data_IF_572310569561
#
_entry.id   IF_572310569561
#
_cell.length_a   1.000
_cell.length_b   1.000
_cell.length_c   1.000
_cell.angle_alpha   90.00
_cell.angle_beta   90.00
_cell.angle_gamma   90.00
#
_symmetry.space_group_name_H-M   'P 1'
#
loop_
_entity.id
_entity.type
_entity.pdbx_description
1 polymer ?
#
# COMPACT_ATOMS: atom_id res chain seq x y z
N UNK A 1 16.62 2.88 10.34
CA UNK A 1 16.06 3.10 10.70
C UNK A 1 14.86 2.88 9.25
N UNK A 2 13.97 2.04 9.40
CA UNK A 2 12.88 1.18 8.02
C UNK A 2 11.99 2.19 8.26
N UNK A 3 10.62 2.22 7.44
CA UNK A 3 9.28 2.35 7.65
C UNK A 3 9.20 3.78 6.11
N UNK A 4 9.69 3.64 5.81
CA UNK A 4 9.26 4.65 4.41
C UNK A 4 9.50 4.29 2.70
N UNK A 5 9.81 2.44 3.15
CA UNK A 5 10.61 1.92 1.73
C UNK A 5 9.36 1.30 0.79
N UNK A 6 9.41 1.45 -0.79
CA UNK A 6 8.56 0.76 -1.66
C UNK A 6 8.00 -1.13 -1.06
N UNK A 7 8.92 -1.60 -0.59
CA UNK A 7 8.64 -2.61 -0.42
C UNK A 7 8.09 -2.87 1.07
N UNK A 8 8.12 -2.02 2.03
CA UNK A 8 7.19 -2.03 3.18
C UNK A 8 6.17 -1.63 2.32
N UNK A 9 5.66 -0.64 1.37
CA UNK A 9 4.19 -0.02 1.48
C UNK A 9 3.66 -1.55 0.63
N UNK A 10 4.22 -2.47 -0.23
CA UNK A 10 3.81 -3.33 -0.72
C UNK A 10 3.76 -4.80 0.17
N UNK A 11 4.69 -4.78 1.10
CA UNK A 11 4.37 -5.62 2.01
C UNK A 11 2.84 -5.71 2.67
N UNK A 12 2.74 -4.62 3.06
CA UNK A 12 1.35 -3.91 3.80
C UNK A 12 0.32 -4.66 2.93
N UNK A 13 0.36 -4.49 1.93
CA UNK A 13 -0.79 -4.31 0.78
C UNK A 13 -0.81 -6.06 0.80
N UNK A 14 0.07 -6.67 0.44
CA UNK A 14 0.18 -7.89 0.44
C UNK A 14 -0.01 -8.79 1.87
N UNK A 15 0.19 -8.04 2.96
CA UNK A 15 -0.17 -8.50 4.06
C UNK A 15 -1.91 -8.39 4.18
N UNK A 16 -2.36 -7.33 4.03
CA UNK A 16 -4.00 -7.51 3.90
C UNK A 16 -4.30 -8.30 3.33
N UNK A 17 -3.94 -8.55 1.94
CA UNK A 17 -4.19 -9.91 0.83
C UNK A 17 -4.56 -10.75 1.43
N UNK A 18 -3.69 -11.77 1.77
CA UNK A 18 -3.15 -12.70 2.40
C UNK A 18 -4.17 -12.87 3.99
N UNK A 19 -4.55 -11.48 4.92
CA UNK A 19 -5.11 -11.70 5.66
C UNK A 19 -6.64 -11.71 5.62
N UNK A 20 -6.94 -11.14 4.89
CA UNK A 20 -8.72 -10.28 4.08
C UNK A 20 -9.28 -10.40 2.86
N UNK A 21 -8.26 -9.66 2.46
CA UNK A 21 -8.39 -9.52 0.87
C UNK A 21 -9.12 -10.92 -0.35
N UNK A 22 -7.94 -11.92 0.46
CA UNK A 22 -8.24 -13.05 -0.46
C UNK A 22 -9.42 -13.67 -0.03
N UNK A 23 -10.11 -13.79 1.36
CA UNK A 23 -11.55 -14.52 1.65
C UNK A 23 -12.67 -13.25 1.00
N UNK A 24 -12.26 -11.50 1.28
CA UNK A 24 -13.48 -11.03 0.66
C UNK A 24 -13.88 -10.93 -0.59
N UNK A 25 -12.61 -11.27 -1.90
CA UNK A 25 -12.62 -11.04 -3.05
C UNK A 25 -12.31 -12.44 -3.44
N UNK A 26 -12.80 -13.57 -3.36
CA UNK A 26 -12.10 -14.83 -3.92
C UNK A 26 -12.13 -14.67 -5.37
N UNK A 27 -13.46 -14.46 -6.19
CA UNK A 27 -13.15 -14.15 -7.43
C UNK A 27 -12.40 -12.93 -8.34
N UNK A 28 -11.56 -11.74 -7.37
CA UNK A 28 -10.68 -10.92 -7.73
C UNK A 28 -9.63 -11.38 -8.90
N UNK A 29 -9.53 -10.52 -9.84
CA UNK A 29 -8.88 -10.86 -11.29
C UNK A 29 -7.52 -9.64 -11.34
N UNK A 30 -8.37 -7.98 -10.58
CA UNK A 30 -8.21 -7.03 -10.60
C UNK A 30 -7.93 -6.17 -8.97
N UNK A 31 -7.09 -5.86 -8.57
CA UNK A 31 -6.90 -5.01 -7.10
C UNK A 31 -7.12 -3.34 -8.36
N UNK A 32 -6.95 -2.30 -7.36
CA UNK A 32 -7.18 -0.89 -7.76
C UNK A 32 -6.50 -0.86 -6.53
N UNK A 33 -5.29 0.54 -6.31
CA UNK A 33 -4.85 1.14 -6.01
C UNK A 33 -4.62 2.40 -6.02
N UNK A 34 -5.41 3.40 -5.14
CA UNK A 34 -5.17 4.93 -4.91
C UNK A 34 -3.94 5.25 -4.18
N UNK A 35 -3.10 5.69 -4.74
CA UNK A 35 -2.10 6.18 -4.49
C UNK A 35 -1.84 7.64 -4.07
N UNK A 36 -1.13 7.72 -3.36
CA UNK A 36 -0.20 9.40 -2.96
C UNK A 36 0.70 9.01 -3.77
N UNK A 37 1.17 10.04 -4.35
CA UNK A 37 2.05 10.55 -5.63
C UNK A 37 3.76 10.03 -5.02
N UNK A 38 4.25 10.69 -3.69
CA UNK A 38 5.30 10.72 -3.18
C UNK A 38 5.89 9.35 -1.84
N UNK A 39 6.85 9.57 -1.82
CA UNK A 39 7.54 8.55 -0.59
C UNK A 39 7.40 7.18 -1.21
N UNK A 40 7.32 6.22 -0.70
CA UNK A 40 7.60 4.89 -0.41
C UNK A 40 6.11 4.51 -2.00
N UNK A 41 5.52 5.12 -2.05
CA UNK A 41 4.45 4.39 -3.10
C UNK A 41 4.11 5.57 -4.31
N UNK A 42 5.61 6.14 -4.40
CA UNK A 42 5.42 7.14 -5.47
C UNK A 42 5.46 6.79 -7.06
N UNK A 43 5.09 7.42 -7.57
CA UNK A 43 4.62 7.06 -9.28
C UNK A 43 6.42 6.69 -9.90
N UNK A 44 6.81 7.72 -9.87
CA UNK A 44 8.58 7.40 -10.34
C UNK A 44 9.20 6.63 -9.60
N UNK A 45 8.94 6.00 -8.20
CA UNK A 45 9.69 5.23 -7.71
C UNK A 45 9.75 3.29 -7.92
N UNK A 46 10.74 3.23 -8.47
CA UNK A 46 11.19 1.80 -9.35
C UNK A 46 10.87 0.72 -8.34
N UNK A 47 11.44 0.90 -6.97
CA UNK A 47 11.17 -0.30 -5.67
C UNK A 47 9.81 -0.52 -6.24
N UNK A 48 8.98 0.79 -5.61
CA UNK A 48 7.10 0.40 -5.82
C UNK A 48 6.66 -0.81 -6.89
N UNK A 49 6.90 0.10 -8.10
CA UNK A 49 6.80 -0.93 -9.22
C UNK A 49 7.56 -2.37 -9.28
N UNK A 50 8.61 -2.74 -8.83
CA UNK A 50 8.76 -4.05 -8.43
C UNK A 50 8.52 -5.28 -7.38
N UNK A 51 8.27 -4.21 -6.83
CA UNK A 51 7.89 -4.78 -5.81
C UNK A 51 6.09 -5.66 -5.48
N UNK A 52 5.46 -4.54 -6.45
CA UNK A 52 3.65 -4.48 -7.07
C UNK A 52 3.75 -5.61 -8.11
N UNK A 53 5.02 -5.79 -8.80
CA UNK A 53 5.26 -6.48 -10.08
C UNK A 53 5.32 -7.92 -9.21
N UNK A 54 6.18 -8.22 -7.96
CA UNK A 54 6.20 -9.73 -7.21
C UNK A 54 5.04 -9.91 -6.38
N UNK A 55 4.22 -8.53 -6.11
CA UNK A 55 3.00 -9.37 -5.47
C UNK A 55 1.90 -9.54 -6.23
N UNK A 56 1.91 -9.12 -7.72
CA UNK A 56 0.50 -9.16 -8.81
C UNK A 56 1.20 -11.00 -8.88
N UNK A 57 2.83 -11.42 -9.43
CA UNK A 57 2.54 -12.45 -9.67
C UNK A 57 2.20 -13.26 -8.32
N UNK A 58 2.61 -13.20 -7.07
CA UNK A 58 2.19 -13.85 -6.17
C UNK A 58 0.73 -14.41 -5.65
N UNK A 59 -0.24 -13.18 -6.17
CA UNK A 59 -1.56 -12.83 -5.81
C UNK A 59 -1.93 -13.64 -7.21
N UNK A 60 -1.40 -13.54 -8.08
CA UNK A 60 -2.07 -13.51 -9.52
C UNK A 60 -3.47 -12.70 -9.63
N UNK A 61 -3.00 -11.66 -9.70
CA UNK A 61 -3.76 -10.37 -9.66
C UNK A 61 -3.21 -8.82 -10.53
N UNK A 62 -3.84 -8.40 -11.42
CA UNK A 62 -3.75 -7.02 -12.02
C UNK A 62 -3.83 -5.84 -10.99
N UNK A 63 -2.30 -5.16 -10.97
CA UNK A 63 -2.63 -4.29 -9.84
C UNK A 63 -2.94 -3.14 -10.43
N UNK A 64 -4.16 -2.28 -10.67
CA UNK A 64 -3.98 -1.17 -11.29
C UNK A 64 -3.78 -0.24 -10.11
N UNK A 65 -2.90 0.70 -10.52
CA UNK A 65 -2.48 2.34 -9.73
C UNK A 65 -2.86 3.29 -10.68
N UNK A 66 -3.82 3.77 -9.52
CA UNK A 66 -3.64 5.52 -9.89
C UNK A 66 -3.45 5.92 -8.55
N UNK A 67 -2.78 7.15 -9.16
CA UNK A 67 -2.29 8.17 -7.86
C UNK A 67 -2.85 9.66 -8.14
N UNK A 68 -3.02 10.02 -6.99
CA UNK A 68 -3.49 11.10 -6.52
C UNK A 68 -2.44 12.77 -7.51
N UNK A 69 -2.80 13.76 -7.77
CA UNK A 69 -2.08 14.63 -8.30
C UNK A 69 -1.28 14.98 -7.14
N UNK A 70 -0.39 15.77 -7.42
CA UNK A 70 0.32 16.61 -6.22
C UNK A 70 -0.19 17.66 -5.50
N UNK A 71 -0.40 17.43 -4.15
CA UNK A 71 -0.93 18.38 -3.12
C UNK A 71 -2.31 18.16 -3.23
N UNK A 72 -2.72 16.69 -3.23
CA UNK A 72 -4.29 16.19 -3.58
C UNK A 72 -4.52 15.19 -2.17
N UNK A 73 -3.08 15.01 -1.55
CA UNK A 73 -3.49 13.99 -0.54
C UNK A 73 -4.56 13.69 0.61
N UNK A 74 -5.60 14.59 0.36
CA UNK A 74 -6.83 15.14 1.34
C UNK A 74 -7.52 14.72 0.90
N UNK A 75 -7.81 14.39 -0.47
CA UNK A 75 -8.80 14.10 -1.48
C UNK A 75 -8.96 11.89 -1.07
N UNK A 76 -7.78 11.67 -0.56
CA UNK A 76 -7.38 10.41 -0.28
C UNK A 76 -8.53 10.06 0.81
N UNK A 77 -9.55 8.87 0.24
CA UNK A 77 -10.45 8.68 1.58
C UNK A 77 -9.92 8.00 2.83
N UNK A 78 -9.08 7.08 3.08
CA UNK A 78 -8.09 7.00 4.43
C UNK A 78 -7.51 7.97 5.56
N UNK A 79 -7.69 9.56 4.80
CA UNK A 79 -7.45 10.89 5.49
C UNK A 79 -9.11 10.61 6.87
N UNK A 80 -9.93 10.66 6.21
CA UNK A 80 -11.08 10.97 6.80
C UNK A 80 -12.12 10.01 6.88
N UNK A 81 -11.87 8.99 6.55
CA UNK A 81 -12.18 7.96 7.12
C UNK A 81 -11.31 7.17 8.33
N UNK A 82 -10.29 7.08 8.34
CA UNK A 82 -9.68 6.44 9.39
C UNK A 82 -8.57 7.22 10.09
N UNK A 83 -7.90 8.01 9.17
CA UNK A 83 -6.41 8.31 9.92
C UNK A 83 -7.66 9.80 11.32
N UNK A 84 -8.48 11.04 10.60
CA UNK A 84 -9.15 11.34 11.43
C UNK A 84 -9.42 10.92 12.69
N UNK A 85 -9.85 9.58 12.60
CA UNK A 85 -10.61 8.88 13.88
C UNK A 85 -9.81 8.46 14.29
N UNK A 86 -8.14 7.98 14.10
CA UNK A 86 -7.12 7.30 14.74
C UNK A 86 -6.96 8.43 15.62
N UNK A 87 -6.40 9.70 14.98
CA UNK A 87 -5.75 10.68 15.69
C UNK A 87 -6.92 11.28 17.01
N UNK A 88 -8.13 11.34 16.72
CA UNK A 88 -9.15 11.48 16.96
C UNK A 88 -8.65 10.39 19.12
N UNK A 89 -8.79 9.17 18.67
CA UNK A 89 -8.73 8.60 19.73
C UNK A 89 -7.64 8.48 20.29
N UNK A 90 -6.03 8.88 20.23
CA UNK A 90 -4.60 9.04 20.16
C UNK A 90 -4.53 10.22 20.87
N UNK A 91 -5.99 11.36 21.62
CA UNK A 91 -5.65 12.42 21.57
C UNK A 91 -5.46 13.08 23.00
N UNK A 92 -4.02 13.18 23.33
CA UNK A 92 -3.39 13.35 24.95
C UNK A 92 -2.81 12.05 25.02
N UNK A 93 -2.84 10.77 24.63
CA UNK A 93 -1.70 9.71 24.61
C UNK A 93 -0.35 9.22 24.58
N UNK A 94 0.61 9.32 25.45
CA UNK A 94 1.67 9.17 24.97
C UNK A 94 2.43 7.60 24.55
N UNK A 95 2.89 7.63 23.18
CA UNK A 95 2.90 6.63 22.11
C UNK A 95 4.04 6.26 22.74
N UNK A 96 4.20 5.41 24.11
CA UNK A 96 5.61 4.98 23.90
C UNK A 96 6.56 3.52 24.07
N UNK A 97 5.43 2.64 23.59
CA UNK A 97 5.96 1.53 22.94
C UNK A 97 4.72 0.77 21.43
N UNK A 98 5.31 -0.01 21.02
CA UNK A 98 4.50 -0.53 19.83
C UNK A 98 2.93 -1.34 20.62
N UNK A 99 3.29 -2.11 21.56
CA UNK A 99 1.89 -2.47 22.40
C UNK A 99 0.76 -1.34 22.34
N UNK A 100 1.02 -0.34 22.97
CA UNK A 100 0.02 1.20 23.41
C UNK A 100 -0.06 1.28 21.73
N UNK A 101 0.36 1.80 20.95
CA UNK A 101 0.45 2.31 19.49
C UNK A 101 -0.60 0.89 18.86
N UNK A 102 -0.45 -0.08 18.79
CA UNK A 102 -1.68 -1.51 18.39
C UNK A 102 -2.95 -1.30 19.02
N UNK A 103 -3.05 -0.87 20.27
CA UNK A 103 -4.01 -1.06 21.20
C UNK A 103 -4.81 0.43 20.89
N UNK A 104 -4.26 1.54 20.57
CA UNK A 104 -5.21 2.77 20.51
C UNK A 104 -5.64 2.50 19.16
N UNK A 105 -4.91 1.79 18.16
CA UNK A 105 -4.93 2.21 16.86
C UNK A 105 -6.05 0.91 16.70
N UNK A 106 -6.22 0.03 17.12
CA UNK A 106 -7.34 -0.98 17.13
C UNK A 106 -8.76 -0.48 17.53
N UNK A 107 -8.61 -0.10 19.06
CA UNK A 107 -9.23 0.56 19.31
C UNK A 107 -10.62 1.65 18.59
N UNK A 108 -10.13 2.00 17.70
CA UNK A 108 -10.70 3.35 17.03
C UNK A 108 -12.14 2.63 15.88
N UNK A 109 -13.06 3.17 16.60
CA UNK A 109 -14.75 2.99 16.54
C UNK A 109 -15.70 3.80 16.15
N UNK A 110 -16.05 3.93 15.36
CA UNK A 110 -17.41 5.19 15.01
C UNK A 110 -18.84 4.68 15.56
N UNK A 111 -19.68 5.46 15.81
CA UNK A 111 -20.92 5.26 15.46
C UNK A 111 -21.60 4.62 14.19
N UNK A 112 -20.97 4.77 13.12
CA UNK A 112 -21.40 4.05 11.61
C UNK A 112 -20.64 2.55 12.02
N UNK A 113 -19.94 2.11 12.79
CA UNK A 113 -19.68 0.84 12.80
C UNK A 113 -17.73 0.49 12.12
N UNK A 114 -17.35 1.76 12.24
CA UNK A 114 -15.77 1.64 11.53
C UNK A 114 -15.43 0.71 12.91
N UNK A 115 -14.31 -0.46 12.33
CA UNK A 115 -13.47 -1.18 13.05
C UNK A 115 -12.18 -1.51 12.17
N UNK A 116 -11.04 -1.23 13.46
CA UNK A 116 -9.83 -1.18 12.60
C UNK A 116 -9.06 -2.15 13.48
N UNK A 117 -8.10 -2.77 12.03
CA UNK A 117 -7.12 -3.99 12.81
C UNK A 117 -5.85 -3.17 12.56
N UNK A 118 -4.81 -3.40 13.19
CA UNK A 118 -3.72 -3.25 13.25
C UNK A 118 -2.88 -4.31 13.82
N UNK A 119 -1.64 -4.54 12.76
CA UNK A 119 -0.50 -5.25 12.69
C UNK A 119 0.94 -5.16 12.84
N UNK A 120 1.23 -5.30 13.85
CA UNK A 120 3.17 -5.24 13.98
C UNK A 120 3.66 -6.15 12.91
N UNK A 121 4.39 -5.12 11.74
CA UNK A 121 5.77 -5.84 10.88
C UNK A 121 6.97 -5.81 11.67
N UNK A 122 7.32 -6.92 12.13
CA UNK A 122 8.76 -6.94 12.51
C UNK A 122 9.76 -7.19 11.68
N UNK A 123 9.40 -7.24 10.14
CA UNK A 123 10.40 -7.75 9.24
C UNK A 123 11.35 -6.29 9.00
N UNK A 124 12.29 -6.15 8.49
CA UNK A 124 13.33 -5.26 8.26
C UNK A 124 13.47 -5.50 6.60
N UNK A 125 13.04 -3.99 6.14
CA UNK A 125 13.34 -3.59 4.89
C UNK A 125 14.10 -2.25 4.95
N UNK A 126 15.34 -2.59 3.89
CA UNK A 126 16.67 -2.37 3.51
C UNK A 126 16.44 -1.21 2.82
N UNK A 127 16.66 0.52 3.56
CA UNK A 127 16.79 1.55 2.40
C UNK A 127 18.07 1.74 1.42
N UNK A 128 18.43 2.08 0.45
CA UNK A 128 18.71 3.05 -0.31
C UNK A 128 18.83 1.65 -1.74
N UNK A 129 18.06 0.32 -1.92
CA UNK A 129 17.95 -0.44 -2.74
C UNK A 129 18.07 0.17 -3.99
N UNK A 130 19.15 0.05 -4.82
CA UNK A 130 18.93 0.76 -6.35
C UNK A 130 18.24 -0.35 -7.18
N UNK A 131 17.20 -0.94 -8.13
CA UNK A 131 16.72 -1.37 -8.47
C UNK A 131 17.17 -1.08 -10.39
N UNK A 132 18.04 -1.73 -10.74
CA UNK A 132 18.61 -1.94 -12.11
C UNK A 132 17.83 -2.22 -13.02
N UNK A 133 18.24 -1.41 -14.00
CA UNK A 133 17.52 -1.65 -15.43
C UNK A 133 16.93 -2.82 -15.91
N UNK A 134 17.58 -3.89 -16.24
CA UNK A 134 17.31 -5.46 -16.14
C UNK A 134 16.02 -5.45 -15.15
N UNK A 135 16.51 -5.33 -14.16
CA UNK A 135 15.15 -5.51 -12.80
C UNK A 135 13.84 -4.75 -13.27
N UNK A 136 13.35 -3.76 -13.90
CA UNK A 136 12.69 -2.98 -14.38
C UNK A 136 11.91 -3.19 -15.55
N UNK A 137 12.86 -3.93 -16.65
CA UNK A 137 12.60 -4.45 -17.97
C UNK A 137 11.64 -6.07 -18.05
N UNK A 138 11.88 -6.21 -16.61
CA UNK A 138 10.57 -7.70 -15.91
C UNK A 138 9.46 -7.24 -15.73
N UNK A 139 9.41 -5.87 -15.00
CA UNK A 139 8.06 -5.38 -14.85
C UNK A 139 7.32 -5.49 -15.90
N UNK A 140 5.82 -6.35 -15.93
CA UNK A 140 4.72 -6.23 -17.25
C UNK A 140 3.77 -4.96 -16.20
N UNK A 141 4.25 -3.87 -17.33
CA UNK A 141 4.10 -2.31 -16.39
C UNK A 141 2.91 -2.10 -17.78
N UNK A 142 1.78 -1.88 -17.65
CA UNK A 142 1.31 -1.14 -19.13
C UNK A 142 0.54 0.38 -18.39
N UNK A 143 0.94 1.15 -19.16
CA UNK A 143 0.19 2.81 -18.89
C UNK A 143 -1.13 3.14 -19.28
N UNK A 144 -1.41 3.74 -18.59
CA UNK A 144 -2.81 3.91 -18.65
C UNK A 144 -2.80 5.13 -19.56
N UNK A 145 -3.88 5.21 -20.47
CA UNK A 145 -4.42 6.19 -21.53
C UNK A 145 -4.43 7.83 -20.84
N UNK A 146 -4.85 8.03 -20.17
CA UNK A 146 -4.68 8.80 -18.92
C UNK A 146 -4.05 9.14 -17.75
N UNK A 147 -3.00 10.00 -18.19
CA UNK A 147 -1.69 10.20 -17.43
C UNK A 147 -0.79 9.08 -16.95
N UNK A 148 -0.76 8.76 -18.07
CA UNK A 148 -0.15 6.94 -18.41
C UNK A 148 1.48 7.39 -17.62
N UNK A 149 1.87 8.28 -17.43
CA UNK A 149 3.40 9.15 -16.56
C UNK A 149 3.11 8.38 -15.44
N UNK A 150 1.73 8.53 -14.72
CA UNK A 150 1.40 8.17 -13.26
C UNK A 150 0.88 6.87 -13.00
N UNK A 151 -0.12 7.19 -13.89
CA UNK A 151 -1.09 5.78 -13.85
C UNK A 151 -0.49 4.67 -14.72
N UNK A 152 -1.16 3.42 -13.94
CA UNK A 152 -0.53 2.25 -14.67
C UNK A 152 -1.13 0.96 -14.40
N UNK A 153 -1.15 0.23 -15.28
CA UNK A 153 -1.19 -1.40 -14.71
C UNK A 153 -0.30 -2.31 -14.65
N UNK A 154 0.08 -3.33 -13.82
CA UNK A 154 0.67 -4.06 -13.15
C UNK A 154 -0.25 -5.33 -13.59
N UNK A 155 0.76 -6.26 -14.58
CA UNK A 155 -0.44 -7.60 -14.91
C UNK A 155 1.18 -8.33 -14.17
N UNK A 156 0.23 -9.23 -14.21
CA UNK A 156 1.41 -11.24 -13.33
C UNK A 156 2.01 -11.38 -14.53
N UNK A 157 3.05 -11.74 -14.46
CA UNK A 157 4.11 -12.32 -15.31
C UNK A 157 3.65 -13.37 -16.37
N UNK A 158 3.58 -14.27 -17.12
CA UNK A 158 3.17 -15.35 -17.29
C UNK A 158 4.14 -16.20 -16.37
N UNK A 159 3.79 -17.41 -15.72
CA UNK A 159 4.34 -18.33 -14.86
C UNK A 159 5.11 -19.33 -16.28
N UNK A 160 5.80 -19.62 -16.69
CA UNK A 160 6.64 -20.05 -17.40
C UNK A 160 6.55 -21.62 -16.98
#
# INVERSE_FOLDING_TARGET
TDHDTGAFAVASIRGWWRAEGRRLYPDAKKILITADGGGSNGWRLRLWKLELQKFADQADLAVAVCHFPPGTSKWNKIEHRLFSFISSNWRGEPLRDYETIIKLISATTTAKGLKVTCRLDRRKYPTGRDVTDEEMQRVNLERNKFHGEWNYVIKPSVKA
#
